data_IF_944151763371
#
_entry.id   IF_944151763371
#
_cell.length_a   1.000
_cell.length_b   1.000
_cell.length_c   1.000
_cell.angle_alpha   90.00
_cell.angle_beta   90.00
_cell.angle_gamma   90.00
#
_symmetry.space_group_name_H-M   'P 1'
#
loop_
_entity.id
_entity.type
_entity.pdbx_description
1 polymer ?
#
# COMPACT_ATOMS: atom_id res chain seq x y z
N UNK A 1 -19.45 -11.54 -5.25
CA UNK A 1 -19.15 -10.44 -4.07
C UNK A 1 -19.29 -11.08 -2.97
N UNK A 2 -18.03 -11.16 -2.06
CA UNK A 2 -18.55 -11.99 -0.98
C UNK A 2 -18.51 -10.90 0.54
N UNK A 3 -19.56 -10.91 1.12
CA UNK A 3 -19.38 -10.02 2.45
C UNK A 3 -19.80 -10.79 4.01
N UNK A 4 -19.71 -10.20 4.37
CA UNK A 4 -19.87 -10.21 5.95
C UNK A 4 -19.35 -11.62 6.90
N UNK A 5 -17.93 -11.99 6.29
CA UNK A 5 -17.29 -13.51 6.78
C UNK A 5 -16.37 -12.86 7.74
N UNK A 6 -16.65 -13.96 8.43
CA UNK A 6 -15.67 -13.80 9.99
C UNK A 6 -15.14 -15.21 9.75
N UNK A 7 -13.42 -15.30 9.31
CA UNK A 7 -12.52 -16.35 9.25
C UNK A 7 -11.56 -16.33 11.10
N UNK A 8 -11.16 -17.71 11.00
CA UNK A 8 -10.81 -17.35 13.04
C UNK A 8 -10.14 -18.72 12.81
N UNK A 9 -8.96 -18.61 13.25
CA UNK A 9 -7.91 -20.16 13.56
C UNK A 9 -7.27 -20.73 12.00
N UNK A 10 -7.30 -19.96 11.01
CA UNK A 10 -6.69 -20.42 9.64
C UNK A 10 -5.23 -20.17 9.33
N UNK A 11 -5.10 -21.32 8.78
CA UNK A 11 -3.45 -20.54 8.00
C UNK A 11 -2.99 -19.32 7.64
N UNK A 12 -4.24 -19.09 6.27
CA UNK A 12 -4.12 -17.70 5.81
C UNK A 12 -6.07 -17.84 5.44
N UNK A 13 -6.24 -16.60 5.95
CA UNK A 13 -7.54 -16.13 5.76
C UNK A 13 -8.07 -16.23 4.67
N UNK A 14 -7.60 -14.94 3.73
CA UNK A 14 -8.03 -14.91 2.32
C UNK A 14 -7.27 -15.19 1.58
N UNK A 15 -7.03 -16.01 0.23
CA UNK A 15 -6.50 -16.31 -0.53
C UNK A 15 -6.85 -16.20 -2.05
N UNK A 16 -6.72 -15.08 -2.85
CA UNK A 16 -7.16 -15.08 -4.08
C UNK A 16 -6.32 -14.61 -4.86
N UNK A 17 -6.39 -15.43 -6.24
CA UNK A 17 -5.92 -15.75 -7.78
C UNK A 17 -6.36 -15.22 -8.73
N UNK A 18 -7.95 -15.32 -8.38
CA UNK A 18 -8.84 -14.72 -9.27
C UNK A 18 -8.32 -13.31 -10.09
N UNK A 19 -9.42 -12.75 -10.74
CA UNK A 19 -9.87 -11.29 -11.63
C UNK A 19 -11.10 -10.17 -10.99
N UNK A 20 -10.98 -9.48 -11.12
CA UNK A 20 -12.09 -8.69 -10.26
C UNK A 20 -13.28 -8.99 -9.27
N UNK A 21 -12.38 -10.10 -7.85
CA UNK A 21 -13.31 -10.37 -7.40
C UNK A 21 -13.90 -8.87 -6.18
N UNK A 22 -14.01 -8.87 -5.23
CA UNK A 22 -14.63 -8.36 -4.51
C UNK A 22 -15.21 -8.67 -3.58
N UNK A 23 -14.51 -8.20 -1.82
CA UNK A 23 -14.83 -8.86 -0.88
C UNK A 23 -15.07 -7.41 -0.13
N UNK A 24 -16.16 -7.58 0.93
CA UNK A 24 -16.29 -6.52 1.86
C UNK A 24 -16.94 -6.64 3.19
N UNK A 25 -17.06 -6.05 4.22
CA UNK A 25 -17.09 -6.42 5.86
C UNK A 25 -16.52 -7.69 6.31
N UNK A 26 -15.20 -7.67 5.94
CA UNK A 26 -14.15 -9.37 6.41
C UNK A 26 -13.72 -9.12 7.53
N UNK A 27 -13.65 -9.85 8.79
CA UNK A 27 -12.63 -10.36 9.63
C UNK A 27 -12.53 -11.16 9.81
N UNK A 28 -10.73 -11.53 10.09
CA UNK A 28 -9.59 -12.22 9.87
C UNK A 28 -9.18 -12.20 11.58
N UNK A 29 -9.14 -13.16 11.96
CA UNK A 29 -8.19 -13.48 13.22
C UNK A 29 -7.71 -14.55 13.68
N UNK A 30 -6.38 -14.78 14.49
CA UNK A 30 -5.92 -15.74 14.50
C UNK A 30 -4.76 -16.53 13.13
N UNK A 31 -4.80 -15.98 12.19
CA UNK A 31 -4.10 -16.44 10.90
C UNK A 31 -2.73 -16.55 11.32
N UNK A 32 -2.28 -18.38 10.75
CA UNK A 32 -0.82 -18.70 11.77
C UNK A 32 0.20 -17.64 10.34
N UNK A 33 -0.03 -17.35 9.36
CA UNK A 33 0.54 -17.13 8.18
C UNK A 33 -0.13 -15.39 8.01
N UNK A 34 -0.52 -14.82 6.69
CA UNK A 34 -0.71 -13.77 6.25
C UNK A 34 -2.77 -14.06 6.61
N UNK A 35 -3.43 -12.50 7.18
CA UNK A 35 -4.67 -12.75 6.90
C UNK A 35 -5.22 -12.47 5.91
N UNK A 36 -4.30 -12.27 4.46
CA UNK A 36 -5.04 -11.72 3.31
C UNK A 36 -3.61 -11.86 2.10
N UNK A 37 -3.86 -13.03 1.14
CA UNK A 37 -3.02 -12.80 0.14
C UNK A 37 -3.82 -12.54 -1.57
N UNK A 38 -3.39 -11.30 -1.92
CA UNK A 38 -3.94 -11.19 -3.20
C UNK A 38 -2.82 -11.15 -4.14
N UNK A 39 -2.76 -11.96 -4.97
CA UNK A 39 -1.99 -12.60 -6.09
C UNK A 39 -2.88 -12.23 -8.13
N UNK A 40 -4.16 -12.18 -7.30
CA UNK A 40 -4.81 -11.72 -9.33
C UNK A 40 -4.71 -10.38 -9.87
N UNK A 41 -5.98 -10.33 -10.17
CA UNK A 41 -6.05 -8.73 -10.80
C UNK A 41 -7.57 -8.05 -10.96
N UNK A 42 -7.35 -6.96 -10.39
CA UNK A 42 -8.27 -5.52 -10.38
C UNK A 42 -9.29 -6.56 -8.94
N UNK A 43 -8.71 -6.93 -8.02
CA UNK A 43 -9.24 -7.37 -6.94
C UNK A 43 -9.56 -6.04 -5.83
N UNK A 44 -10.75 -6.85 -5.11
CA UNK A 44 -10.82 -5.14 -4.03
C UNK A 44 -11.28 -6.12 -2.98
N UNK A 45 -11.27 -5.45 -1.59
CA UNK A 45 -11.49 -5.44 -0.45
C UNK A 45 -11.35 -4.11 0.24
N UNK A 46 -12.67 -4.04 1.08
CA UNK A 46 -13.67 -2.68 1.85
C UNK A 46 -13.90 -3.23 2.88
N UNK A 47 -13.41 -2.50 4.12
CA UNK A 47 -13.35 -2.91 4.85
C UNK A 47 -13.23 -4.24 6.18
N UNK A 48 -11.84 -4.71 5.99
CA UNK A 48 -11.21 -5.15 6.42
C UNK A 48 -10.42 -4.68 7.92
N UNK A 49 -10.98 -6.13 8.62
CA UNK A 49 -10.69 -5.96 10.34
C UNK A 49 -9.18 -7.65 10.18
N UNK A 50 -8.10 -7.07 10.82
CA UNK A 50 -7.31 -8.21 11.20
C UNK A 50 -6.73 -8.57 12.70
N UNK A 51 -6.97 -9.45 12.93
CA UNK A 51 -6.71 -9.52 14.61
C UNK A 51 -5.83 -10.45 14.92
N UNK A 52 -4.66 -10.37 15.13
CA UNK A 52 -3.56 -11.54 15.49
C UNK A 52 -3.47 -12.77 14.30
N UNK A 53 -2.13 -12.46 13.57
CA UNK A 53 -2.05 -13.11 12.12
C UNK A 53 0.08 -12.82 12.28
N UNK A 54 0.29 -14.45 12.08
CA UNK A 54 1.20 -14.87 12.36
C UNK A 54 2.65 -14.18 13.67
N UNK A 55 3.90 -15.58 13.98
CA UNK A 55 4.11 -15.16 15.22
C UNK A 55 5.63 -13.77 14.71
N UNK A 56 6.25 -12.86 15.65
CA UNK A 56 7.06 -12.15 15.66
C UNK A 56 7.81 -12.75 15.53
N UNK A 57 8.57 -11.44 14.11
CA UNK A 57 10.14 -12.18 14.03
C UNK A 57 10.52 -12.43 12.67
N UNK A 58 9.11 -13.42 12.19
CA UNK A 58 8.61 -14.18 11.04
C UNK A 58 8.60 -13.23 9.70
N UNK A 59 8.41 -12.15 10.10
CA UNK A 59 8.92 -11.02 8.61
C UNK A 59 7.15 -11.14 7.80
N UNK A 60 6.14 -11.95 8.30
CA UNK A 60 5.37 -12.32 7.45
C UNK A 60 4.16 -10.89 7.65
N UNK A 61 3.85 -10.59 6.37
CA UNK A 61 2.71 -9.69 6.61
C UNK A 61 1.22 -10.07 6.87
N UNK A 62 0.65 -9.26 7.73
CA UNK A 62 -0.97 -9.18 7.36
C UNK A 62 -1.06 -9.26 6.39
N UNK A 63 -1.19 -8.40 5.48
CA UNK A 63 -1.47 -8.23 3.35
C UNK A 63 -0.52 -8.46 2.66
N UNK A 64 -0.01 -9.74 2.05
CA UNK A 64 0.50 -10.14 0.99
C UNK A 64 -0.32 -9.38 -0.65
N UNK A 65 -0.04 -8.12 -0.80
CA UNK A 65 -0.04 -7.92 -2.27
C UNK A 65 0.80 -7.65 -3.56
N UNK A 66 0.81 -9.12 -4.18
CA UNK A 66 1.57 -9.10 -5.01
C UNK A 66 0.51 -9.05 -6.40
N UNK A 67 -0.68 -9.08 -6.49
CA UNK A 67 -1.05 -8.97 -7.92
C UNK A 67 -1.29 -7.18 -8.40
N UNK A 68 -1.95 -7.31 -9.72
CA UNK A 68 -2.44 -6.28 -10.19
C UNK A 68 -3.62 -5.52 -10.00
N UNK A 69 -3.95 -4.14 -9.94
CA UNK A 69 -4.68 -3.13 -10.09
C UNK A 69 -5.85 -3.89 -8.77
N UNK A 70 -5.01 -4.08 -7.73
CA UNK A 70 -5.90 -4.41 -6.30
C UNK A 70 -5.90 -3.37 -5.57
N UNK A 71 -7.55 -2.65 -4.98
CA UNK A 71 -7.83 -1.77 -4.48
C UNK A 71 -7.95 -2.22 -2.94
N UNK A 72 -7.31 -1.87 -1.68
CA UNK A 72 -7.82 -2.24 -0.32
C UNK A 72 -8.59 -0.89 0.31
N UNK A 73 -9.62 -0.64 0.86
CA UNK A 73 -10.11 0.53 1.67
C UNK A 73 -10.65 0.17 3.03
N UNK A 74 -10.35 1.36 4.12
CA UNK A 74 -10.82 0.97 5.61
C UNK A 74 -10.62 -0.59 5.57
N UNK A 75 -9.12 -0.56 6.18
CA UNK A 75 -8.67 -1.94 6.64
C UNK A 75 -8.19 -0.96 8.14
N UNK A 76 -8.71 -2.12 9.13
CA UNK A 76 -8.04 -2.31 10.92
C UNK A 76 -7.21 -3.23 10.58
N UNK A 77 -5.70 -2.84 11.46
CA UNK A 77 -5.06 -4.17 11.74
C UNK A 77 -4.30 -3.88 13.12
N UNK A 78 -4.69 -4.95 14.03
CA UNK A 78 -4.36 -5.20 15.09
C UNK A 78 -3.86 -6.24 15.58
N UNK A 79 -3.17 -6.06 16.88
CA UNK A 79 -2.15 -6.93 16.92
C UNK A 79 -2.83 -7.88 18.54
N UNK A 80 -3.16 -8.88 18.48
CA UNK A 80 -3.38 -9.66 19.69
C UNK A 80 -2.10 -9.80 20.58
N UNK A 81 -1.21 -10.11 20.52
CA UNK A 81 -0.01 -10.34 21.33
C UNK A 81 1.34 -9.41 20.72
N UNK A 82 1.85 -8.89 22.10
CA UNK A 82 3.36 -8.46 21.61
C UNK A 82 4.20 -9.21 20.69
N UNK A 83 3.86 -10.64 21.01
CA UNK A 83 4.59 -11.78 19.40
C UNK A 83 4.01 -12.08 18.44
N UNK A 84 3.34 -11.22 17.42
CA UNK A 84 2.78 -11.13 16.62
C UNK A 84 3.89 -10.06 15.24
N UNK A 85 3.98 -10.58 14.46
CA UNK A 85 4.29 -9.89 12.87
C UNK A 85 3.78 -8.60 12.96
N UNK A 86 4.56 -7.42 12.50
CA UNK A 86 4.43 -5.98 12.57
C UNK A 86 4.82 -5.50 10.90
N UNK A 87 4.78 -6.40 10.39
CA UNK A 87 4.42 -6.35 8.84
C UNK A 87 2.85 -5.45 9.04
N UNK A 88 2.40 -4.80 8.40
CA UNK A 88 1.19 -4.39 7.80
C UNK A 88 0.63 -4.83 7.04
N UNK A 89 1.60 -4.62 5.26
CA UNK A 89 1.98 -5.10 4.08
C UNK A 89 3.01 -5.12 3.59
N UNK A 90 2.91 -6.37 2.55
CA UNK A 90 4.16 -6.39 1.44
C UNK A 90 3.30 -6.14 -0.38
N UNK A 91 4.01 -5.60 -0.55
CA UNK A 91 3.35 -4.88 -2.08
C UNK A 91 4.40 -5.07 -3.22
N UNK A 92 4.05 -5.72 -3.95
CA UNK A 92 5.16 -6.27 -4.67
C UNK A 92 4.42 -6.40 -6.69
N UNK A 93 3.18 -6.12 -7.22
CA UNK A 93 2.66 -6.26 -7.84
C UNK A 93 2.82 -4.38 -7.96
N UNK A 94 1.85 -4.30 -9.33
CA UNK A 94 1.59 -3.14 -9.98
C UNK A 94 0.06 -2.63 -9.95
N UNK A 95 0.04 -1.08 -10.01
CA UNK A 95 -1.02 -0.29 -9.28
C UNK A 95 -2.23 -0.22 -8.68
N UNK A 96 -1.36 -0.86 -7.22
CA UNK A 96 -2.27 -1.25 -6.03
C UNK A 96 -2.24 -0.20 -5.28
N UNK A 97 -3.51 0.12 -4.85
CA UNK A 97 -3.99 1.43 -4.24
C UNK A 97 -4.29 0.64 -2.71
N UNK A 98 -3.56 1.03 -1.41
CA UNK A 98 -4.59 0.79 -0.17
C UNK A 98 -4.62 1.99 0.48
N UNK A 99 -5.82 1.90 0.62
CA UNK A 99 -6.68 3.85 1.78
C UNK A 99 -6.89 3.03 2.69
N UNK A 100 -6.95 4.60 3.91
CA UNK A 100 -7.66 4.40 5.19
C UNK A 100 -7.31 3.09 5.88
N UNK A 101 -5.83 2.89 6.05
CA UNK A 101 -5.36 1.77 6.55
C UNK A 101 -4.76 2.28 8.12
N UNK A 102 -5.07 1.54 9.20
CA UNK A 102 -5.60 1.73 10.29
C UNK A 102 -4.70 0.34 11.15
N UNK A 103 -3.48 0.87 11.77
CA UNK A 103 -2.49 -0.36 11.91
C UNK A 103 -2.68 0.10 13.93
N UNK A 104 -2.82 -1.22 14.33
CA UNK A 104 -3.20 -0.53 16.06
C UNK A 104 -2.27 -1.31 17.23
N UNK A 105 -1.45 -0.58 17.49
CA UNK A 105 -0.26 -1.46 18.69
C UNK A 105 0.39 -0.45 19.33
N UNK A 106 1.31 -0.98 20.15
CA UNK A 106 1.87 -0.19 20.92
C UNK A 106 3.59 -0.04 20.06
N UNK A 107 3.73 -0.51 19.16
CA UNK A 107 5.30 -0.23 18.64
C UNK A 107 4.74 -0.13 16.87
N UNK A 108 6.30 0.57 16.22
CA UNK A 108 6.00 1.30 14.83
C UNK A 108 5.35 0.02 13.36
N UNK A 109 4.24 0.43 12.65
CA UNK A 109 4.07 -0.75 11.64
C UNK A 109 5.19 -0.39 10.80
N UNK A 110 5.43 -1.49 9.76
CA UNK A 110 6.15 -1.84 8.77
C UNK A 110 5.48 -1.82 7.26
N UNK A 111 5.76 -1.28 6.49
CA UNK A 111 5.07 -1.24 4.95
C UNK A 111 6.37 -1.61 4.60
N UNK A 112 6.21 -2.48 3.03
CA UNK A 112 6.98 -3.09 2.39
C UNK A 112 6.44 -2.52 1.27
N UNK A 113 7.02 -1.55 0.32
CA UNK A 113 6.65 -1.99 -1.53
C UNK A 113 8.03 -2.15 -2.06
N UNK A 114 8.26 -3.48 -2.72
CA UNK A 114 9.41 -4.26 -2.98
C UNK A 114 9.39 -3.70 -4.28
N UNK A 115 10.55 -3.67 -4.97
CA UNK A 115 11.66 -3.53 -6.23
C UNK A 115 11.16 -3.67 -7.04
N UNK A 116 10.01 -4.78 -7.21
CA UNK A 116 9.30 -4.99 -8.79
C UNK A 116 7.82 -4.08 -8.71
N UNK A 117 7.27 -3.89 -7.55
CA UNK A 117 5.77 -2.86 -7.34
C UNK A 117 6.10 -1.76 -8.03
N UNK A 118 5.49 -1.38 -8.81
CA UNK A 118 5.18 -0.33 -9.56
C UNK A 118 3.35 0.88 -9.53
N UNK A 119 3.80 1.82 -9.39
CA UNK A 119 2.72 2.73 -9.16
C UNK A 119 1.73 2.69 -7.88
N UNK A 120 2.40 1.39 -6.75
CA UNK A 120 1.73 2.01 -5.76
C UNK A 120 1.35 3.07 -4.72
N UNK A 121 -0.18 2.88 -4.63
CA UNK A 121 -0.73 4.07 -3.66
C UNK A 121 -1.22 3.49 -2.08
N UNK A 122 -0.48 4.43 -1.13
CA UNK A 122 -0.83 4.03 0.25
C UNK A 122 -1.44 5.78 0.32
N UNK A 123 -2.73 5.58 1.13
CA UNK A 123 -3.21 7.05 1.19
C UNK A 123 -3.92 6.34 2.19
N UNK A 124 -4.18 7.59 3.26
CA UNK A 124 -4.51 7.78 4.90
C UNK A 124 -3.91 6.84 5.37
N UNK A 125 -2.58 6.22 5.88
CA UNK A 125 -1.69 5.23 6.73
C UNK A 125 -1.53 5.89 7.74
N UNK A 126 -2.01 5.29 8.67
CA UNK A 126 -1.97 5.58 10.21
C UNK A 126 -1.07 4.70 10.78
N UNK A 127 0.05 4.49 11.79
CA UNK A 127 0.96 3.71 12.48
C UNK A 127 1.63 3.26 12.11
N UNK A 128 1.83 3.64 10.72
CA UNK A 128 2.99 3.47 10.39
C UNK A 128 4.10 5.01 10.30
N UNK A 129 4.99 5.17 10.26
CA UNK A 129 5.82 6.54 9.62
C UNK A 129 6.59 5.83 8.43
N UNK A 130 7.50 7.76 8.50
CA UNK A 130 8.12 7.47 6.97
C UNK A 130 9.34 6.81 7.39
N UNK A 131 10.32 6.86 8.42
CA UNK A 131 10.91 6.03 8.87
C UNK A 131 10.93 4.86 8.70
N UNK A 132 9.31 3.74 9.21
CA UNK A 132 9.38 2.18 8.95
C UNK A 132 8.38 1.96 7.62
N UNK A 133 8.55 2.96 6.69
CA UNK A 133 8.35 2.80 5.39
C UNK A 133 9.74 2.29 4.53
N UNK A 134 9.38 1.01 4.13
CA UNK A 134 10.32 0.37 3.40
C UNK A 134 10.02 0.15 1.75
N UNK A 135 10.45 1.16 0.91
CA UNK A 135 9.78 1.09 -0.18
C UNK A 135 11.52 1.28 -1.46
N UNK A 136 11.10 0.13 -1.81
CA UNK A 136 12.25 -0.21 -3.16
C UNK A 136 11.60 -0.13 -4.40
N UNK A 137 10.34 0.09 -4.71
CA UNK A 137 9.20 0.45 -5.34
C UNK A 137 9.66 1.40 -6.17
N UNK A 138 8.88 1.48 -7.77
CA UNK A 138 8.88 2.51 -8.47
C UNK A 138 7.75 3.26 -8.29
N UNK A 139 7.37 4.67 -8.16
CA UNK A 139 6.29 5.71 -8.16
C UNK A 139 5.53 5.10 -7.23
N UNK A 140 6.11 5.14 -5.95
CA UNK A 140 5.21 4.82 -4.82
C UNK A 140 4.51 6.44 -4.52
N UNK A 141 3.30 6.16 -3.87
CA UNK A 141 2.80 7.68 -3.32
C UNK A 141 2.66 7.25 -1.78
N UNK A 142 2.97 8.26 -0.87
CA UNK A 142 2.81 8.04 0.21
C UNK A 142 1.77 8.95 0.53
N UNK A 143 0.82 8.78 1.28
CA UNK A 143 -0.34 10.21 1.24
C UNK A 143 -0.30 11.11 0.50
N UNK A 144 0.00 10.69 -0.55
CA UNK A 144 0.00 11.70 -2.09
C UNK A 144 1.02 12.23 -2.20
N UNK A 145 2.25 11.91 -1.24
CA UNK A 145 3.30 12.32 -1.78
C UNK A 145 4.61 11.25 -2.31
N UNK A 146 5.08 11.50 -3.15
CA UNK A 146 5.95 10.54 -4.23
C UNK A 146 7.49 11.64 -4.25
N UNK A 147 8.22 10.67 -4.85
CA UNK A 147 9.64 11.46 -4.87
C UNK A 147 9.81 10.82 -6.59
N UNK A 148 11.20 11.42 -7.27
CA UNK A 148 11.47 11.67 -8.11
C UNK A 148 13.19 12.18 -8.27
N UNK A 149 13.97 10.82 -8.81
CA UNK A 149 15.39 11.31 -9.44
C UNK A 149 15.77 12.38 -10.25
N UNK A 150 15.25 13.50 -10.36
CA UNK A 150 15.00 14.51 -10.78
C UNK A 150 13.99 15.16 -11.67
N UNK A 151 14.10 15.90 -12.56
CA UNK A 151 13.33 17.12 -12.76
C UNK A 151 11.60 15.71 -13.71
N UNK A 152 10.30 16.15 -13.03
CA UNK A 152 9.54 14.92 -13.84
C UNK A 152 9.47 14.98 -15.54
N UNK A 153 9.64 16.80 -14.84
CA UNK A 153 9.15 17.19 -16.74
C UNK A 153 10.44 16.40 -18.11
N UNK A 154 11.64 15.94 -17.52
CA UNK A 154 12.22 15.34 -18.61
C UNK A 154 13.07 14.34 -18.07
N UNK A 155 12.93 13.96 -16.74
CA UNK A 155 13.50 12.77 -16.30
C UNK A 155 13.23 11.95 -14.73
N UNK A 156 13.96 10.73 -14.54
CA UNK A 156 13.35 9.88 -13.39
C UNK A 156 12.16 9.20 -13.89
N UNK A 157 11.55 8.22 -12.45
CA UNK A 157 10.89 7.25 -12.81
C UNK A 157 9.35 7.45 -13.04
N UNK A 158 9.09 9.02 -12.66
CA UNK A 158 7.86 9.67 -12.91
C UNK A 158 7.24 10.75 -14.77
N UNK A 159 8.11 11.23 -15.14
CA UNK A 159 8.52 11.25 -16.17
C UNK A 159 7.76 10.78 -17.31
N UNK A 160 6.90 10.97 -18.03
CA UNK A 160 5.99 10.79 -18.80
C UNK A 160 4.44 10.26 -17.85
N UNK A 161 4.46 10.34 -16.91
CA UNK A 161 3.55 9.61 -16.00
C UNK A 161 2.58 10.38 -15.23
N UNK A 162 2.44 12.07 -15.73
CA UNK A 162 1.71 13.15 -15.22
C UNK A 162 -0.06 12.68 -15.21
N UNK A 163 -0.30 12.69 -16.41
CA UNK A 163 -1.67 11.63 -15.66
C UNK A 163 -1.94 10.58 -15.11
N UNK A 164 -1.57 9.89 -14.63
CA UNK A 164 -1.00 9.02 -13.47
C UNK A 164 -1.13 9.79 -12.26
N UNK A 165 -0.02 10.74 -12.02
CA UNK A 165 0.08 11.65 -10.98
C UNK A 165 -0.99 12.61 -10.24
N UNK A 166 -1.73 13.20 -11.81
CA UNK A 166 -2.87 13.96 -11.58
C UNK A 166 -3.76 13.02 -10.65
N UNK A 167 -4.60 12.15 -12.01
CA UNK A 167 -5.43 10.91 -11.53
C UNK A 167 -5.24 10.76 -9.66
N UNK A 168 -4.30 10.14 -9.26
CA UNK A 168 -3.76 10.13 -7.78
C UNK A 168 -3.72 11.65 -6.88
N UNK A 169 -3.38 12.54 -7.66
CA UNK A 169 -3.91 13.99 -6.50
C UNK A 169 -2.62 14.68 -5.88
N UNK A 170 -1.38 13.34 -6.89
CA UNK A 170 -0.18 13.49 -6.71
C UNK A 170 0.63 14.92 -6.24
N UNK A 171 1.22 15.06 -5.26
CA UNK A 171 2.98 15.74 -5.36
C UNK A 171 3.91 14.89 -5.36
N UNK A 172 4.89 15.37 -6.86
CA UNK A 172 6.20 14.83 -6.41
C UNK A 172 7.67 15.24 -6.29
N UNK A 173 8.37 15.27 -5.95
CA UNK A 173 9.25 16.14 -5.14
C UNK A 173 10.94 15.56 -6.17
N UNK A 174 11.29 16.21 -7.15
CA UNK A 174 12.19 16.57 -7.81
C UNK A 174 13.52 16.54 -6.66
N UNK A 175 14.19 15.09 -5.98
CA UNK A 175 15.43 15.15 -5.49
C UNK A 175 16.62 15.64 -5.65
N UNK A 176 16.60 16.02 -6.88
CA UNK A 176 18.52 16.25 -7.51
C UNK A 176 18.96 17.92 -6.65
N UNK A 177 17.83 18.82 -6.96
CA UNK A 177 18.47 19.86 -6.09
C UNK A 177 18.03 20.16 -5.05
N UNK A 178 18.89 20.89 -4.06
CA UNK A 178 18.39 21.20 -2.88
C UNK A 178 18.38 22.56 -2.30
N UNK A 179 16.96 23.18 -1.91
CA UNK A 179 15.95 22.04 -1.01
C UNK A 179 15.14 21.89 -2.28
N UNK A 180 14.73 20.67 -2.31
CA UNK A 180 14.12 19.82 -2.98
C UNK A 180 12.48 20.48 -4.24
N UNK A 181 12.27 20.21 -4.83
CA UNK A 181 11.21 21.06 -5.81
C UNK A 181 10.52 19.98 -6.15
N UNK A 182 9.36 20.25 -5.64
CA UNK A 182 7.74 19.87 -5.40
C UNK A 182 7.37 20.44 -7.01
N UNK A 183 6.47 18.75 -7.58
CA UNK A 183 5.35 19.18 -8.94
C UNK A 183 4.19 18.80 -8.46
N UNK A 184 2.99 19.46 -9.13
CA UNK A 184 1.85 18.55 -9.65
C UNK A 184 1.41 18.19 -11.23
N UNK A 185 1.06 17.32 -11.39
CA UNK A 185 0.62 17.28 -13.07
C UNK A 185 -0.66 17.60 -13.36
N UNK A 186 -0.52 18.76 -14.37
CA UNK A 186 -2.26 19.22 -15.25
C UNK A 186 -3.28 18.73 -15.18
N UNK A 187 -2.66 17.37 -15.43
CA UNK A 187 -4.02 16.29 -15.82
C UNK A 187 -3.89 15.97 -17.52
N UNK A 188 -3.05 16.71 -18.22
CA UNK A 188 -2.73 17.04 -19.69
C UNK A 188 -1.54 16.27 -19.61
N UNK A 189 -1.02 15.60 -19.05
CA UNK A 189 0.27 14.90 -18.69
C UNK A 189 1.67 15.87 -18.88
N UNK A 190 1.36 16.93 -18.43
CA UNK A 190 2.46 17.78 -17.88
C UNK A 190 2.96 18.06 -16.57
N UNK A 191 3.85 18.72 -16.02
CA UNK A 191 4.35 18.57 -14.89
C UNK A 191 4.44 20.17 -14.43
N UNK A 192 3.82 20.41 -13.87
CA UNK A 192 3.42 22.16 -12.96
C UNK A 192 4.75 22.06 -12.03
N UNK A 193 5.27 22.95 -11.55
CA UNK A 193 6.51 22.88 -10.49
C UNK A 193 5.31 24.02 -9.66
N UNK A 194 5.53 23.55 -8.19
CA UNK A 194 4.62 24.04 -7.50
C UNK A 194 5.14 25.79 -6.88
N UNK A 195 4.72 27.06 -6.74
CA UNK A 195 5.51 28.14 -5.71
C UNK A 195 5.39 27.45 -4.86
N UNK A 196 6.62 27.96 -4.24
CA UNK A 196 6.45 28.00 -2.61
C UNK A 196 5.78 28.80 -1.64
#
# INVERSE_FOLDING_TARGET
MFTNITITDSKTGIVTQGTRSQYSNIGVSNATDEAVRLSGTGLSIENLTVSGFAESGSGTPAIDCSGTDCRLTGVSIAQSSNNASRVAAHISGERNVLSNISCHGSQPWQIVVNANAVGTVLDSVRGVTLSSLRDDGRRTLLNRQGTNGGDPRVSGEWNGHGEYANAMGATVWDTKPNPWTPYCADGAGNWIPMSK
#
